data_IF_686677443690
#
_entry.id   IF_686677443690
#
_cell.length_a   1.000
_cell.length_b   1.000
_cell.length_c   1.000
_cell.angle_alpha   90.00
_cell.angle_beta   90.00
_cell.angle_gamma   90.00
#
_symmetry.space_group_name_H-M   'P 1'
#
loop_
_entity.id
_entity.type
_entity.pdbx_description
1 polymer ?
#
# COMPACT_ATOMS: atom_id res chain seq x y z
N UNK A 1 18.97 -15.33 -5.44
CA UNK A 1 20.27 -14.49 -5.49
C UNK A 1 20.77 -13.92 -6.68
N UNK A 2 21.12 -13.08 -6.49
CA UNK A 2 21.51 -11.94 -7.29
C UNK A 2 23.33 -12.23 -7.79
N UNK A 3 24.16 -12.24 -8.72
CA UNK A 3 25.29 -12.42 -9.28
C UNK A 3 25.15 -14.26 -9.98
N UNK A 4 25.30 -14.40 -10.61
CA UNK A 4 25.88 -15.84 -12.15
C UNK A 4 27.40 -16.34 -10.36
N UNK A 5 28.13 -15.98 -9.69
CA UNK A 5 28.85 -16.56 -9.07
C UNK A 5 28.32 -17.24 -8.01
N UNK A 6 27.03 -16.76 -7.66
CA UNK A 6 26.17 -17.78 -6.70
C UNK A 6 25.09 -18.47 -7.15
N UNK A 7 25.26 -18.52 -8.20
CA UNK A 7 24.49 -19.55 -8.71
C UNK A 7 22.55 -19.02 -9.06
N UNK A 8 23.31 -17.60 -9.06
CA UNK A 8 21.42 -16.40 -9.42
C UNK A 8 21.49 -15.58 -10.54
N UNK A 9 20.75 -14.72 -10.68
CA UNK A 9 20.79 -14.11 -12.40
C UNK A 9 21.50 -12.53 -12.21
N UNK A 10 22.18 -12.35 -13.60
CA UNK A 10 22.78 -11.16 -13.19
C UNK A 10 22.26 -9.82 -14.06
N UNK A 11 20.84 -10.28 -14.12
CA UNK A 11 19.94 -9.36 -14.89
C UNK A 11 18.49 -9.87 -14.78
N UNK A 12 17.31 -9.06 -14.94
CA UNK A 12 15.98 -9.68 -15.33
C UNK A 12 15.36 -8.43 -15.90
N UNK A 13 14.38 -9.31 -16.37
CA UNK A 13 12.37 -8.27 -16.74
C UNK A 13 11.97 -7.80 -15.23
N UNK A 14 11.97 -6.80 -14.98
CA UNK A 14 12.00 -6.25 -13.52
C UNK A 14 10.64 -5.03 -14.10
N UNK A 15 10.26 -5.01 -13.06
CA UNK A 15 9.62 -3.35 -12.33
C UNK A 15 10.24 -2.67 -12.44
N UNK A 16 10.47 -0.96 -13.30
CA UNK A 16 11.05 -0.12 -13.12
C UNK A 16 11.40 0.29 -11.63
N UNK A 17 10.62 0.09 -10.66
CA UNK A 17 11.24 0.83 -9.12
C UNK A 17 12.17 -0.02 -8.74
N UNK A 18 12.01 -1.41 -9.39
CA UNK A 18 12.75 -2.16 -8.07
C UNK A 18 14.67 -2.79 -8.73
N UNK A 19 14.66 -1.45 -9.46
CA UNK A 19 16.27 -1.60 -9.97
C UNK A 19 17.00 -0.53 -8.77
N UNK A 20 15.96 0.36 -8.96
CA UNK A 20 16.53 1.80 -8.01
C UNK A 20 16.15 1.02 -6.09
N UNK A 21 15.26 0.40 -6.22
CA UNK A 21 15.00 -0.54 -4.61
C UNK A 21 16.44 -1.36 -4.44
N UNK A 22 16.92 -1.98 -5.16
CA UNK A 22 17.92 -3.13 -5.23
C UNK A 22 19.45 -2.15 -4.89
N UNK A 23 19.31 -0.96 -5.86
CA UNK A 23 20.98 -0.11 -5.59
C UNK A 23 20.91 0.62 -4.55
N UNK A 24 19.62 0.78 -3.89
CA UNK A 24 19.36 1.53 -2.57
C UNK A 24 19.58 0.46 -1.24
N UNK A 25 19.19 -0.44 -1.38
CA UNK A 25 18.91 -1.17 -0.41
C UNK A 25 17.36 -1.79 0.50
N UNK A 26 16.41 -0.54 -0.14
CA UNK A 26 14.93 -0.13 0.65
C UNK A 26 14.64 -1.68 0.44
N UNK A 27 14.64 -2.91 0.05
CA UNK A 27 13.77 -3.82 0.11
C UNK A 27 14.81 -5.39 0.29
N UNK A 28 16.08 -5.42 0.02
CA UNK A 28 16.96 -6.70 0.08
C UNK A 28 18.10 -5.79 0.38
N UNK A 29 19.34 -6.83 0.31
CA UNK A 29 20.85 -6.26 0.01
C UNK A 29 21.35 -5.97 -0.86
N UNK A 30 21.76 -4.59 -0.71
CA UNK A 30 22.26 -3.60 -1.73
C UNK A 30 22.79 -3.66 -2.53
N UNK A 31 22.68 -3.63 -4.14
CA UNK A 31 23.10 -4.72 -4.95
C UNK A 31 22.74 -3.15 -6.53
N UNK A 32 23.99 -2.88 -6.55
CA UNK A 32 23.78 -1.76 -7.66
C UNK A 32 23.68 -2.27 -9.00
N UNK A 33 22.78 -1.77 -9.68
CA UNK A 33 21.86 -2.15 -10.60
C UNK A 33 21.74 -1.12 -11.60
N UNK A 34 22.24 -1.39 -12.89
CA UNK A 34 21.67 -0.36 -14.06
C UNK A 34 20.23 -0.84 -14.68
N UNK A 35 19.55 -0.08 -15.15
CA UNK A 35 18.08 0.11 -16.29
C UNK A 35 18.92 0.24 -17.73
N UNK A 36 18.95 -0.81 -18.45
CA UNK A 36 19.53 -0.83 -19.79
C UNK A 36 18.53 -0.33 -21.10
N UNK A 37 17.19 -0.46 -21.06
CA UNK A 37 16.22 -0.33 -21.75
C UNK A 37 14.97 -0.20 -20.78
N UNK A 38 13.89 -0.05 -21.69
CA UNK A 38 12.14 -0.43 -21.36
C UNK A 38 12.11 -1.16 -22.21
N UNK A 39 11.69 -2.57 -21.36
CA UNK A 39 10.87 -3.47 -22.38
C UNK A 39 9.61 -3.13 -23.23
N UNK A 40 8.55 -2.77 -22.36
CA UNK A 40 7.35 -2.16 -22.78
C UNK A 40 6.91 -0.72 -22.28
N UNK A 41 5.79 -0.32 -23.08
CA UNK A 41 4.91 0.52 -22.14
C UNK A 41 3.53 -0.01 -22.34
N UNK A 42 2.97 0.68 -21.55
CA UNK A 42 1.45 0.14 -22.09
C UNK A 42 1.36 -1.77 -21.28
N UNK A 43 0.00 -2.19 -21.84
CA UNK A 43 -0.62 -3.52 -21.86
C UNK A 43 -0.68 -4.08 -20.34
N UNK A 44 -0.86 -3.11 -19.14
CA UNK A 44 -1.37 -3.19 -17.83
C UNK A 44 -3.00 -2.84 -17.70
N UNK A 45 -3.46 -3.34 -16.86
CA UNK A 45 -4.70 -2.87 -16.52
C UNK A 45 -4.74 -3.16 -15.00
N UNK A 46 -5.71 -2.74 -14.97
CA UNK A 46 -6.64 -2.61 -13.10
C UNK A 46 -8.15 -3.52 -13.47
N UNK A 47 -8.12 -4.40 -13.01
CA UNK A 47 -9.41 -5.42 -13.02
C UNK A 47 -10.21 -5.47 -11.70
N UNK A 48 -11.57 -5.32 -12.10
CA UNK A 48 -12.30 -4.95 -10.61
C UNK A 48 -13.39 -6.10 -10.65
N UNK A 49 -13.37 -6.48 -9.53
CA UNK A 49 -14.78 -7.66 -9.73
C UNK A 49 -16.26 -7.48 -10.14
N UNK A 50 -16.47 -8.94 -10.76
CA UNK A 50 -18.11 -8.20 -11.50
C UNK A 50 -18.76 -7.77 -10.62
N UNK A 51 -18.91 -8.13 -9.67
CA UNK A 51 -19.60 -7.30 -8.73
C UNK A 51 -19.90 -5.84 -8.81
N UNK A 52 -19.17 -5.71 -9.00
CA UNK A 52 -18.93 -4.12 -9.14
C UNK A 52 -19.15 -3.50 -10.34
N UNK A 53 -19.54 -4.16 -11.20
CA UNK A 53 -20.00 -3.07 -12.86
C UNK A 53 -21.19 -2.80 -12.91
N UNK A 54 -22.28 -2.80 -11.76
CA UNK A 54 -23.00 -1.48 -11.31
C UNK A 54 -22.50 -0.28 -10.95
N UNK A 55 -20.99 -0.24 -10.29
CA UNK A 55 -20.28 1.12 -9.91
C UNK A 55 -20.31 1.52 -11.13
N UNK A 56 -20.08 1.49 -12.07
CA UNK A 56 -19.33 1.38 -13.57
C UNK A 56 -18.03 1.79 -13.54
N UNK A 57 -17.10 1.16 -12.79
CA UNK A 57 -15.90 0.70 -12.36
C UNK A 57 -14.71 1.08 -13.86
N UNK A 58 -14.64 2.53 -14.25
CA UNK A 58 -14.03 2.71 -15.16
C UNK A 58 -12.81 3.53 -15.09
N UNK A 59 -12.29 3.92 -15.86
CA UNK A 59 -10.94 4.90 -15.97
C UNK A 59 -11.04 5.96 -14.49
N UNK A 60 -12.42 6.19 -14.20
CA UNK A 60 -12.34 7.54 -13.00
C UNK A 60 -13.25 6.53 -11.92
N UNK A 61 -11.94 6.30 -11.01
CA UNK A 61 -11.87 5.48 -9.79
C UNK A 61 -13.62 6.41 -8.90
N UNK A 62 -13.60 7.16 -8.93
CA UNK A 62 -14.44 8.22 -8.26
C UNK A 62 -15.84 7.75 -7.82
N UNK A 63 -16.65 6.90 -9.43
CA UNK A 63 -17.71 6.18 -9.22
C UNK A 63 -17.53 4.81 -8.45
N UNK A 64 -16.00 4.78 -7.23
CA UNK A 64 -16.55 3.62 -6.96
C UNK A 64 -16.21 3.68 -5.23
N UNK A 65 -16.38 5.11 -4.69
CA UNK A 65 -16.35 5.56 -3.78
C UNK A 65 -17.65 4.92 -3.23
N UNK A 66 -19.43 5.05 -3.10
CA UNK A 66 -20.35 4.56 -2.53
C UNK A 66 -20.17 3.07 -2.33
N UNK A 67 -19.48 2.35 -3.53
CA UNK A 67 -19.52 1.20 -3.38
C UNK A 67 -18.57 0.73 -2.35
N UNK A 68 -17.21 1.20 -1.83
CA UNK A 68 -16.50 1.68 -0.90
C UNK A 68 -16.98 1.61 0.22
N UNK A 69 -17.56 2.69 0.19
CA UNK A 69 -18.43 3.09 1.73
C UNK A 69 -19.87 1.90 1.73
N UNK A 70 -20.65 2.29 0.70
CA UNK A 70 -21.71 0.59 1.40
C UNK A 70 -20.78 -0.56 1.97
N UNK A 71 -19.75 -1.37 0.91
CA UNK A 71 -18.87 -2.59 1.74
C UNK A 71 -18.47 -2.36 3.28
N UNK A 72 -17.53 -1.16 3.12
CA UNK A 72 -17.19 -0.53 4.64
C UNK A 72 -18.41 -0.42 5.71
N UNK A 73 -19.34 0.18 5.69
CA UNK A 73 -20.37 -0.03 6.26
C UNK A 73 -20.98 -1.52 6.61
N UNK A 74 -21.03 -2.20 5.58
CA UNK A 74 -21.61 -3.83 5.65
C UNK A 74 -20.60 -4.68 6.80
N UNK A 75 -19.53 -4.00 7.19
CA UNK A 75 -17.88 -5.05 7.37
C UNK A 75 -17.35 -5.55 6.52
N UNK A 76 -17.60 -5.50 5.11
CA UNK A 76 -16.82 -6.53 3.94
C UNK A 76 -16.14 -5.25 3.58
N UNK A 77 -14.67 -5.63 3.73
CA UNK A 77 -13.82 -5.18 3.07
C UNK A 77 -13.32 -5.27 1.30
N UNK A 78 -13.09 -3.99 0.84
CA UNK A 78 -12.69 -4.51 -0.37
C UNK A 78 -11.40 -4.45 -0.45
N UNK A 79 -10.61 -5.87 -1.02
CA UNK A 79 -9.05 -6.14 -1.03
C UNK A 79 -8.73 -5.39 -2.30
N UNK A 80 -7.99 -4.49 -2.58
CA UNK A 80 -6.98 -3.82 -3.89
C UNK A 80 -5.66 -4.59 -3.22
N UNK A 81 -5.45 -5.37 -4.36
CA UNK A 81 -3.70 -6.18 -4.59
C UNK A 81 -3.28 -5.99 -5.80
N UNK A 82 -1.71 -6.01 -5.62
CA UNK A 82 -0.65 -5.39 -6.35
C UNK A 82 0.17 -6.25 -6.36
N UNK A 83 1.83 -6.44 -7.37
CA UNK A 83 2.37 -7.25 -7.57
C UNK A 83 3.25 -7.28 -6.53
N UNK A 84 4.01 -6.07 -6.79
CA UNK A 84 5.27 -6.07 -5.44
C UNK A 84 5.25 -4.09 -5.09
N UNK A 85 5.62 -4.08 -3.91
CA UNK A 85 4.81 -2.62 -2.97
C UNK A 85 6.11 -1.67 -3.38
N UNK A 86 5.80 -0.30 -3.75
CA UNK A 86 6.37 0.52 -4.55
C UNK A 86 6.64 0.27 -5.77
N UNK A 87 6.15 -0.70 -6.10
CA UNK A 87 5.92 -1.11 -7.77
C UNK A 87 5.38 -0.73 -9.00
N UNK A 88 5.36 -0.64 -9.84
CA UNK A 88 4.46 -0.13 -10.72
C UNK A 88 3.32 -0.49 -10.60
N UNK A 89 2.82 -1.24 -10.68
CA UNK A 89 1.28 -1.78 -9.96
C UNK A 89 0.66 -1.13 -8.94
N UNK A 90 1.34 -0.67 -8.08
CA UNK A 90 1.22 0.10 -6.83
C UNK A 90 1.03 1.23 -6.99
N UNK A 91 1.80 1.73 -8.24
CA UNK A 91 1.69 3.40 -8.48
C UNK A 91 0.67 3.28 -9.39
N UNK A 92 0.20 2.67 -10.39
CA UNK A 92 -0.90 2.34 -11.35
C UNK A 92 -1.75 2.59 -9.91
N UNK A 93 -2.45 1.57 -9.62
CA UNK A 93 -3.49 1.66 -8.50
C UNK A 93 -3.66 2.50 -7.42
N UNK A 94 -2.76 3.56 -7.08
CA UNK A 94 -2.56 4.69 -6.13
C UNK A 94 -3.10 5.36 -6.77
N UNK A 95 -2.79 5.92 -7.91
CA UNK A 95 -2.98 7.27 -9.23
C UNK A 95 -4.48 6.95 -9.26
N UNK A 96 -4.70 5.45 -9.65
CA UNK A 96 -5.93 5.89 -9.99
C UNK A 96 -7.34 6.02 -8.98
N UNK A 97 -6.93 5.28 -7.52
CA UNK A 97 -8.00 5.77 -6.37
C UNK A 97 -7.78 7.08 -6.20
N UNK A 98 -6.24 7.52 -6.24
CA UNK A 98 -6.42 8.92 -6.23
C UNK A 98 -7.09 9.85 -6.89
N UNK A 99 -7.05 9.95 -8.01
CA UNK A 99 -7.85 10.69 -9.05
C UNK A 99 -8.74 10.68 -9.03
N UNK A 100 -9.63 9.48 -8.73
CA UNK A 100 -10.97 9.54 -8.02
C UNK A 100 -11.48 10.10 -7.01
N UNK A 101 -10.45 10.48 -5.73
CA UNK A 101 -10.41 11.22 -4.51
C UNK A 101 -10.64 10.09 -3.58
N UNK A 102 -10.46 8.81 -3.57
CA UNK A 102 -10.05 7.57 -2.90
C UNK A 102 -8.91 7.70 -2.29
N UNK A 103 -8.42 7.67 -1.10
CA UNK A 103 -7.57 7.92 -0.56
C UNK A 103 -6.55 6.47 -0.33
N UNK A 104 -5.36 6.07 -0.87
CA UNK A 104 -5.00 4.61 -0.41
C UNK A 104 -3.79 5.01 1.04
N UNK A 105 -3.49 6.11 1.40
CA UNK A 105 -2.43 6.44 2.21
C UNK A 105 -2.63 6.71 3.43
N UNK A 106 -1.46 6.28 4.25
CA UNK A 106 -1.23 6.36 5.89
C UNK A 106 -1.41 7.64 6.78
N UNK A 107 -0.64 8.10 5.14
CA UNK A 107 -0.53 9.88 6.08
C UNK A 107 -1.47 10.64 5.91
N UNK A 108 -3.11 9.95 5.05
CA UNK A 108 -4.37 10.84 5.41
C UNK A 108 -4.89 10.22 6.71
N UNK A 109 -4.95 8.68 6.56
CA UNK A 109 -5.09 8.24 7.92
C UNK A 109 -4.97 8.87 9.25
N UNK A 110 -3.75 9.16 8.87
CA UNK A 110 -3.37 9.74 10.31
C UNK A 110 -3.80 11.67 10.57
N UNK A 111 -3.53 12.09 9.20
CA UNK A 111 -3.76 13.35 9.19
C UNK A 111 -5.31 13.72 9.56
N UNK A 112 -6.76 12.54 8.98
CA UNK A 112 -8.24 13.36 8.79
C UNK A 112 -9.16 12.51 10.03
N UNK A 113 -8.20 11.42 10.64
CA UNK A 113 -8.83 10.32 11.19
C UNK A 113 -8.43 10.87 12.88
N UNK A 114 -9.40 10.65 13.83
CA UNK A 114 -8.65 10.41 15.22
C UNK A 114 -8.65 9.59 15.48
N UNK A 115 -8.84 8.26 15.18
CA UNK A 115 -8.36 7.16 15.42
C UNK A 115 -7.89 6.42 14.17
N UNK A 116 -6.81 5.62 13.97
CA UNK A 116 -6.79 4.48 13.07
C UNK A 116 -6.99 3.70 13.51
N UNK A 117 -7.77 1.91 13.15
CA UNK A 117 -8.07 1.06 13.73
C UNK A 117 -7.46 0.02 12.85
N UNK A 118 -6.38 -0.94 13.36
CA UNK A 118 -5.32 -1.39 12.19
C UNK A 118 -6.13 -3.26 12.67
N UNK A 119 -6.55 -3.66 11.30
CA UNK A 119 -6.39 -5.23 11.60
C UNK A 119 -5.74 -6.16 10.93
N UNK A 120 -5.77 -6.99 11.65
CA UNK A 120 -4.88 -8.66 11.97
C UNK A 120 -5.23 -9.21 10.15
N UNK A 121 -3.66 -9.91 9.50
CA UNK A 121 -4.52 -10.80 8.36
C UNK A 121 -5.18 -11.79 8.07
N UNK A 122 -5.43 -12.38 7.58
CA UNK A 122 -6.48 -13.69 7.52
C UNK A 122 -7.86 -13.12 7.08
N UNK A 123 -8.36 -14.79 6.93
CA UNK A 123 -9.94 -14.71 6.65
C UNK A 123 -10.68 -14.96 8.28
N UNK A 124 -9.77 -14.77 9.22
CA UNK A 124 -10.26 -14.36 10.80
C UNK A 124 -10.06 -13.27 11.20
N UNK A 125 -9.98 -12.24 10.20
CA UNK A 125 -8.84 -11.15 10.51
C UNK A 125 -10.06 -10.25 11.70
N UNK A 126 -9.15 -10.30 12.95
CA UNK A 126 -9.61 -9.40 14.22
C UNK A 126 -9.03 -7.70 14.43
N UNK A 127 -9.65 -6.95 14.96
CA UNK A 127 -8.90 -5.81 15.21
C UNK A 127 -7.40 -6.05 15.93
N UNK A 128 -6.64 -5.43 15.69
CA UNK A 128 -4.68 -5.91 15.71
C UNK A 128 -4.42 -4.74 16.95
N UNK A 129 -4.99 -3.68 16.59
CA UNK A 129 -4.53 -2.57 17.32
C UNK A 129 -5.51 -1.11 16.98
N UNK A 130 -6.34 -0.67 17.87
CA UNK A 130 -6.33 0.33 17.79
C UNK A 130 -6.47 1.68 18.60
N UNK A 131 -5.58 2.85 17.69
CA UNK A 131 -4.42 3.52 17.48
C UNK A 131 -5.05 5.28 17.52
N UNK A 132 -5.12 6.15 18.59
CA UNK A 132 -5.70 6.77 18.88
C UNK A 132 -4.80 8.22 17.98
N UNK A 133 -5.42 9.24 17.29
CA UNK A 133 -4.41 10.14 16.91
C UNK A 133 -4.54 11.14 17.60
N UNK A 134 -3.50 11.29 18.60
CA UNK A 134 -3.45 12.60 19.77
C UNK A 134 -2.92 14.11 18.83
N UNK A 135 -3.69 14.22 17.82
CA UNK A 135 -3.03 15.83 17.17
C UNK A 135 -4.69 16.38 17.08
N UNK A 136 -4.57 17.64 17.64
CA UNK A 136 -5.78 18.20 17.81
C UNK A 136 -6.36 19.30 16.28
N UNK A 137 -7.91 19.82 16.03
CA UNK A 137 -8.37 20.18 14.89
C UNK A 137 -8.11 21.57 14.99
N UNK A 138 -8.04 22.14 14.09
CA UNK A 138 -7.66 21.63 12.25
C UNK A 138 -6.46 21.71 12.53
N UNK A 139 -6.05 20.67 11.45
CA UNK A 139 -4.51 19.90 11.59
C UNK A 139 -4.01 20.26 9.83
N UNK A 140 -2.93 20.89 9.61
CA UNK A 140 -2.48 21.29 8.79
C UNK A 140 -1.50 20.21 7.89
N UNK A 141 -1.98 20.03 7.11
CA UNK A 141 -0.68 19.05 6.28
C UNK A 141 1.07 19.29 6.86
N UNK A 142 1.14 20.32 5.95
CA UNK A 142 2.85 20.80 6.40
C UNK A 142 3.01 21.16 7.49
N UNK A 143 2.23 21.41 8.73
CA UNK A 143 2.23 21.74 9.91
C UNK A 143 2.70 20.32 10.72
N UNK A 144 2.05 19.65 10.43
CA UNK A 144 2.19 18.08 10.90
C UNK A 144 3.11 17.36 10.45
N UNK A 145 3.73 17.93 9.44
CA UNK A 145 5.16 16.73 9.33
C UNK A 145 5.80 16.80 10.19
N UNK A 146 5.89 18.16 10.87
CA UNK A 146 7.03 18.55 11.74
C UNK A 146 6.65 17.80 13.34
N UNK A 147 5.39 17.61 13.26
CA UNK A 147 4.67 17.22 14.91
C UNK A 147 5.25 15.98 15.16
N UNK A 148 5.92 15.79 16.13
CA UNK A 148 6.21 14.50 16.99
C UNK A 148 4.95 13.14 17.41
N UNK A 149 3.86 14.18 17.10
CA UNK A 149 2.18 13.26 17.13
C UNK A 149 2.33 12.84 15.66
N UNK A 150 2.74 13.15 14.87
CA UNK A 150 2.14 12.99 13.55
C UNK A 150 3.17 11.73 13.80
N UNK A 151 4.31 12.36 13.45
CA UNK A 151 5.58 10.97 13.13
C UNK A 151 5.13 9.80 13.83
N UNK A 152 4.56 10.18 15.15
CA UNK A 152 4.65 8.87 16.03
C UNK A 152 3.02 7.88 15.39
N UNK A 153 2.08 8.93 15.14
CA UNK A 153 1.06 7.96 14.70
C UNK A 153 1.32 7.57 12.92
N UNK A 154 1.90 7.97 12.36
CA UNK A 154 2.35 7.32 11.09
C UNK A 154 3.34 6.36 11.38
N UNK A 155 4.28 6.53 12.21
CA UNK A 155 5.18 5.26 12.43
C UNK A 155 5.03 4.08 12.99
N UNK A 156 3.31 4.29 14.29
CA UNK A 156 2.78 3.24 14.37
C UNK A 156 2.41 2.49 13.95
N UNK A 157 1.40 3.56 12.34
CA UNK A 157 0.63 2.67 11.43
C UNK A 157 1.59 1.73 10.50
N UNK A 158 2.71 2.74 10.22
CA UNK A 158 3.60 1.93 9.00
C UNK A 158 4.00 0.72 9.56
N UNK A 159 4.74 0.91 10.74
CA UNK A 159 5.42 -0.28 11.64
C UNK A 159 4.55 -1.56 11.65
N UNK A 160 3.28 -1.06 12.63
CA UNK A 160 2.38 -2.27 12.39
C UNK A 160 1.93 -3.07 11.18
N UNK A 161 1.36 -2.38 10.18
CA UNK A 161 1.81 -2.81 8.41
C UNK A 161 2.68 -3.47 8.28
N UNK A 162 4.31 -3.05 8.27
CA UNK A 162 5.46 -3.96 8.01
C UNK A 162 5.71 -5.15 8.61
N UNK A 163 5.50 -5.10 10.42
CA UNK A 163 5.83 -6.70 11.11
C UNK A 163 5.13 -7.72 10.90
N UNK A 164 3.93 -7.38 10.34
CA UNK A 164 2.72 -8.39 9.84
C UNK A 164 2.78 -8.90 8.58
N UNK A 165 3.64 -8.38 7.84
CA UNK A 165 3.62 -8.47 6.11
C UNK A 165 4.88 -9.62 6.45
N UNK A 166 5.90 -9.22 7.46
CA UNK A 166 7.08 -10.13 7.65
C UNK A 166 6.69 -11.65 8.24
N UNK A 167 5.71 -11.65 9.15
CA UNK A 167 5.58 -12.82 9.71
C UNK A 167 3.82 -13.41 9.86
N UNK A 168 3.64 -13.67 8.50
CA UNK A 168 1.96 -14.71 8.74
C UNK A 168 1.53 -15.08 9.51
N UNK A 169 2.38 -15.91 10.35
CA UNK A 169 2.45 -17.21 11.38
C UNK A 169 2.39 -16.93 12.66
N UNK A 170 2.48 -15.21 13.29
CA UNK A 170 2.41 -15.16 14.36
C UNK A 170 1.10 -14.96 15.26
N UNK A 171 -0.34 -15.50 14.04
CA UNK A 171 -1.51 -15.48 14.64
C UNK A 171 -2.22 -16.86 14.98
N UNK A 172 -0.68 -17.77 15.65
CA UNK A 172 -1.04 -19.05 15.92
C UNK A 172 -0.57 -19.28 17.01
N UNK A 173 -1.46 -18.11 18.15
CA UNK A 173 -0.50 -18.76 19.52
C UNK A 173 -2.40 -18.71 20.25
N UNK A 174 -2.54 -19.88 21.23
CA UNK A 174 -3.55 -20.30 21.77
C UNK A 174 -4.67 -19.08 22.65
#
# INVERSE_FOLDING_TARGET
MLGSGSAGIDGAHLLTPMAYFLSLGVSAKQTPMNILARLNVNGQGISVSKDYMAAKAGINAASMKDVIAQRKGAGKKIAMVMTFPGGTHDLWLRYWLAAGGINPDVDEAVLLADRVVMMTNGPAARIGEDHAVAMARPRDRLKALDMAEYAAARHAVVHFLHERYRNPTVGRAA
#
